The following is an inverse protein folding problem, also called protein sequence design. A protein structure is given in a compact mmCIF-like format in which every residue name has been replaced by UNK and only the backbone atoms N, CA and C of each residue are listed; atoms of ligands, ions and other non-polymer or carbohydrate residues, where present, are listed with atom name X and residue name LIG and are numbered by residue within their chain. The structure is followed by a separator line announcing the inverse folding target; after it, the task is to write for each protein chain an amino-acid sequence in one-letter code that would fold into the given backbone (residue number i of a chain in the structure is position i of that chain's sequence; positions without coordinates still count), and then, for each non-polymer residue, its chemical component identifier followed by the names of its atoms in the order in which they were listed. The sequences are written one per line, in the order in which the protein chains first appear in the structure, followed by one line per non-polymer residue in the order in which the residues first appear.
data_IF_614700907017
#
_entry.id   IF_614700907017
#
_cell.length_a   1.000
_cell.length_b   1.000
_cell.length_c   1.000
_cell.angle_alpha   90.00
_cell.angle_beta   90.00
_cell.angle_gamma   90.00
#
_symmetry.space_group_name_H-M   'P 1'
#
loop_
_entity.id
_entity.type
_entity.pdbx_description
1 polymer ?
#
# COMPACT_ATOMS: atom_id res chain seq x y z
N UNK A 1 11.80 -5.44 -18.47
CA UNK A 1 12.63 -4.85 -18.86
C UNK A 1 13.42 -3.80 -18.10
N UNK A 2 14.72 -4.05 -18.16
CA UNK A 2 15.19 -2.71 -17.51
C UNK A 2 15.80 -2.10 -17.98
N UNK A 3 15.99 -1.01 -17.71
CA UNK A 3 16.21 0.21 -18.21
C UNK A 3 17.91 0.18 -18.14
N UNK A 4 18.52 0.25 -19.26
CA UNK A 4 19.95 0.48 -19.39
C UNK A 4 20.82 1.90 -18.12
N UNK A 5 20.26 2.74 -18.58
CA UNK A 5 20.76 3.83 -17.39
C UNK A 5 20.76 3.46 -15.89
N UNK A 6 19.32 2.93 -15.37
CA UNK A 6 19.59 2.45 -13.95
C UNK A 6 20.16 1.52 -13.95
N UNK A 7 20.42 0.05 -14.65
CA UNK A 7 21.44 -0.95 -14.66
C UNK A 7 23.27 -0.46 -14.42
N UNK A 8 23.03 0.35 -15.39
CA UNK A 8 24.79 1.05 -15.33
C UNK A 8 24.79 1.65 -13.72
N UNK A 9 24.49 2.75 -13.82
CA UNK A 9 24.64 3.22 -12.40
C UNK A 9 24.64 2.48 -10.93
N UNK A 10 23.54 0.92 -11.01
CA UNK A 10 23.59 0.31 -10.32
C UNK A 10 24.54 -0.95 -10.43
N UNK A 11 25.28 -1.35 -11.29
CA UNK A 11 26.41 -2.28 -11.61
C UNK A 11 28.02 -1.32 -11.53
N UNK A 12 27.89 -0.23 -11.69
CA UNK A 12 28.95 0.78 -10.84
C UNK A 12 29.32 1.00 -9.48
N UNK A 13 27.71 1.09 -9.26
CA UNK A 13 28.14 1.12 -7.53
C UNK A 13 28.14 0.28 -6.70
N UNK A 14 28.28 -1.52 -7.33
CA UNK A 14 28.40 -2.39 -7.22
C UNK A 14 29.87 -2.75 -7.17
N UNK A 15 30.68 -2.31 -7.88
CA UNK A 15 31.48 -2.39 -8.01
C UNK A 15 31.55 -3.46 -9.39
N UNK A 16 30.76 -3.76 -9.95
CA UNK A 16 30.74 -5.02 -10.75
C UNK A 16 29.71 -4.16 -12.48
N UNK A 17 31.09 -3.38 -12.94
CA UNK A 17 30.78 -3.04 -14.37
C UNK A 17 30.51 -4.06 -15.65
N UNK A 18 31.45 -5.16 -14.91
CA UNK A 18 31.12 -5.90 -15.89
C UNK A 18 29.65 -7.15 -15.94
N UNK A 19 29.00 -6.64 -14.99
CA UNK A 19 27.45 -6.98 -15.04
C UNK A 19 26.75 -6.39 -15.90
N UNK A 20 27.20 -5.40 -16.29
CA UNK A 20 26.06 -4.54 -17.34
C UNK A 20 25.61 -5.09 -18.91
N UNK A 21 26.48 -5.57 -19.09
CA UNK A 21 26.36 -6.54 -20.55
C UNK A 21 25.25 -8.02 -20.05
N UNK A 22 25.79 -8.85 -19.43
CA UNK A 22 25.19 -9.65 -18.97
C UNK A 22 23.67 -9.40 -18.77
N UNK A 23 23.82 -8.56 -17.86
CA UNK A 23 21.97 -8.61 -17.30
C UNK A 23 21.17 -7.54 -18.08
N UNK A 24 21.65 -7.26 -19.23
CA UNK A 24 20.49 -6.63 -20.16
C UNK A 24 20.19 -7.83 -21.02
N UNK A 25 20.73 -9.14 -21.40
CA UNK A 25 20.36 -10.19 -22.20
C UNK A 25 19.14 -10.80 -21.81
N UNK A 26 18.33 -10.87 -22.79
CA UNK A 26 16.93 -11.96 -22.05
C UNK A 26 17.44 -13.38 -21.78
N UNK A 27 18.22 -13.89 -22.05
CA UNK A 27 18.42 -15.61 -21.46
C UNK A 27 18.50 -16.08 -20.24
N UNK A 28 17.54 -16.68 -19.68
CA UNK A 28 17.24 -17.41 -18.54
C UNK A 28 18.61 -17.58 -17.74
N UNK A 29 19.53 -18.43 -18.34
CA UNK A 29 20.26 -18.93 -17.41
C UNK A 29 21.45 -17.62 -17.13
N UNK A 30 21.55 -16.82 -17.74
CA UNK A 30 22.24 -15.70 -17.54
C UNK A 30 22.02 -14.57 -16.52
N UNK A 31 20.88 -14.59 -16.91
CA UNK A 31 19.82 -13.53 -15.79
C UNK A 31 19.93 -14.83 -14.29
N UNK A 32 19.93 -15.72 -14.22
CA UNK A 32 20.13 -16.10 -12.70
C UNK A 32 21.59 -15.98 -12.29
N UNK A 33 22.43 -15.93 -13.73
CA UNK A 33 23.99 -16.06 -12.98
C UNK A 33 24.13 -14.56 -12.47
N UNK A 34 23.68 -13.65 -13.33
CA UNK A 34 23.90 -11.93 -12.81
C UNK A 34 22.76 -11.94 -11.38
N UNK A 35 21.82 -12.44 -11.33
CA UNK A 35 20.85 -12.30 -10.02
C UNK A 35 21.57 -12.66 -8.80
N UNK A 36 22.47 -14.36 -9.00
CA UNK A 36 23.61 -14.63 -7.71
C UNK A 36 24.48 -13.65 -7.59
N UNK A 37 25.07 -13.10 -8.47
CA UNK A 37 26.11 -12.52 -8.20
C UNK A 37 25.33 -11.28 -7.40
N UNK A 38 24.44 -10.37 -7.95
CA UNK A 38 24.13 -9.57 -7.20
C UNK A 38 23.84 -9.72 -6.28
N UNK A 39 23.26 -10.68 -5.75
CA UNK A 39 23.03 -11.23 -4.13
C UNK A 39 24.28 -11.59 -3.68
N UNK A 40 24.68 -11.98 -3.93
CA UNK A 40 26.28 -11.97 -3.29
C UNK A 40 26.85 -11.13 -3.04
N UNK A 41 26.99 -9.74 -3.76
CA UNK A 41 27.24 -8.21 -3.14
C UNK A 41 26.34 -7.56 -2.77
N UNK A 42 25.02 -7.46 -2.32
CA UNK A 42 24.29 -6.83 -1.49
C UNK A 42 24.44 -8.01 -0.33
N UNK A 43 24.57 -9.33 -0.16
CA UNK A 43 24.53 -9.64 1.24
C UNK A 43 25.72 -8.65 1.90
N UNK A 44 26.65 -8.38 1.54
CA UNK A 44 28.20 -7.94 1.77
C UNK A 44 28.16 -6.59 2.86
N UNK A 45 27.00 -6.02 2.83
CA UNK A 45 26.38 -5.01 4.07
C UNK A 45 25.05 -4.88 4.12
N UNK A 46 24.84 -4.70 5.32
CA UNK A 46 23.45 -4.39 5.90
C UNK A 46 22.27 -3.63 5.05
N UNK A 47 21.23 -3.40 5.31
CA UNK A 47 20.24 -2.55 4.54
C UNK A 47 21.03 -1.18 4.60
N UNK A 48 21.15 -0.87 6.05
CA UNK A 48 21.30 0.75 6.34
C UNK A 48 22.44 0.92 5.54
N UNK A 49 23.74 0.49 5.11
CA UNK A 49 24.41 0.74 4.92
C UNK A 49 24.34 1.25 2.97
N UNK A 50 23.74 0.16 2.69
CA UNK A 50 22.89 0.09 1.40
C UNK A 50 22.45 1.36 0.99
N UNK A 51 21.29 1.63 1.93
CA UNK A 51 20.50 2.86 1.82
C UNK A 51 21.67 3.87 1.88
N UNK A 52 22.41 4.55 2.43
CA UNK A 52 23.31 5.08 2.86
C UNK A 52 24.05 5.53 1.70
N UNK A 53 24.23 4.66 0.74
CA UNK A 53 25.14 4.69 -0.23
C UNK A 53 24.18 4.87 -1.90
N UNK A 54 22.83 4.77 -2.01
CA UNK A 54 22.30 4.91 -2.68
C UNK A 54 21.51 5.79 -2.68
N UNK A 55 21.13 6.20 -1.40
CA UNK A 55 20.35 7.67 -1.38
C UNK A 55 20.62 8.49 -1.62
N UNK A 56 22.04 9.11 -2.26
CA UNK A 56 22.19 10.25 -3.20
C UNK A 56 21.94 9.74 -4.74
N UNK A 57 21.84 8.76 -4.91
CA UNK A 57 21.72 8.32 -6.64
C UNK A 57 21.07 7.92 -7.48
N UNK A 58 20.48 8.85 -8.62
CA UNK A 58 19.41 8.73 -9.50
C UNK A 58 19.47 7.09 -9.93
N UNK A 59 19.78 5.68 -9.70
CA UNK A 59 19.97 4.36 -9.55
C UNK A 59 18.61 3.76 -9.20
N UNK A 60 17.35 4.16 -9.18
CA UNK A 60 16.30 3.23 -8.87
C UNK A 60 16.32 1.67 -8.09
N UNK A 61 17.11 2.34 -6.70
CA UNK A 61 17.23 1.16 -6.08
C UNK A 61 16.30 1.77 -4.41
N UNK A 62 15.51 0.74 -4.00
CA UNK A 62 14.91 1.48 -2.87
C UNK A 62 14.95 0.06 -2.09
N UNK A 63 14.76 0.34 -0.39
CA UNK A 63 14.51 -0.25 0.70
C UNK A 63 13.27 -1.17 0.29
N UNK A 64 13.37 -2.91 0.74
CA UNK A 64 12.11 -3.21 0.59
C UNK A 64 11.23 -2.78 2.01
N UNK A 65 10.37 -2.36 2.42
CA UNK A 65 10.00 -1.76 3.46
C UNK A 65 8.48 -2.42 3.91
N UNK A 66 8.53 -2.94 5.14
CA UNK A 66 7.39 -3.42 5.76
C UNK A 66 6.46 -2.63 6.06
N UNK A 67 4.60 -2.80 5.81
CA UNK A 67 3.94 -2.69 6.50
C UNK A 67 3.65 -1.45 7.02
N UNK A 68 4.03 -1.57 8.56
CA UNK A 68 4.28 -0.58 9.20
C UNK A 68 5.55 0.86 9.28
N UNK A 69 6.22 0.37 8.53
CA UNK A 69 7.61 1.04 7.81
C UNK A 69 7.15 1.79 7.05
N UNK A 70 6.43 1.61 5.97
CA UNK A 70 5.91 2.34 4.59
C UNK A 70 5.01 2.94 5.54
N UNK A 71 3.75 2.79 6.12
CA UNK A 71 2.68 3.96 6.89
C UNK A 71 3.45 4.63 7.17
N UNK A 72 4.51 4.77 8.02
CA UNK A 72 5.29 5.65 8.74
C UNK A 72 6.86 6.41 7.66
N UNK A 73 6.51 5.75 6.37
CA UNK A 73 7.13 6.80 5.51
C UNK A 73 7.17 8.15 5.34
N UNK A 74 8.33 9.00 5.16
CA UNK A 74 8.29 10.77 4.94
C UNK A 74 6.62 10.73 4.00
N UNK A 75 7.08 9.88 2.52
CA UNK A 75 6.05 10.44 1.76
C UNK A 75 4.73 9.82 1.84
N UNK A 76 4.20 8.62 2.52
CA UNK A 76 3.08 8.48 3.07
C UNK A 76 2.62 9.10 4.00
N UNK A 77 3.51 9.95 4.82
CA UNK A 77 2.40 11.14 5.88
C UNK A 77 2.72 12.34 4.82
N UNK A 78 3.56 13.24 3.87
CA UNK A 78 3.06 14.12 3.10
C UNK A 78 2.50 13.91 2.44
N UNK A 79 2.04 12.93 2.20
CA UNK A 79 0.69 12.87 1.37
C UNK A 79 -0.58 12.02 1.95
N UNK A 80 -0.52 12.39 3.49
CA UNK A 80 -1.76 12.00 4.40
C UNK A 80 -2.22 10.38 3.40
N UNK A 81 -1.53 9.45 3.64
CA UNK A 81 -2.27 8.33 3.27
C UNK A 81 -2.62 7.57 3.98
N UNK A 82 -2.79 7.43 5.28
CA UNK A 82 -3.64 7.05 6.20
C UNK A 82 -4.42 7.62 6.82
N UNK A 83 -5.91 7.71 6.68
CA UNK A 83 -6.81 8.43 7.39
C UNK A 83 -6.97 7.77 8.74
N UNK A 84 -7.73 8.75 9.79
CA UNK A 84 -8.49 8.47 10.84
C UNK A 84 -9.47 8.48 10.71
N UNK A 85 -10.52 7.47 10.53
CA UNK A 85 -11.86 7.09 10.27
C UNK A 85 -12.53 6.97 11.77
N UNK A 86 -13.57 8.14 12.05
CA UNK A 86 -14.30 8.19 12.76
C UNK A 86 -15.01 5.96 13.33
N UNK A 87 -14.98 6.18 14.56
CA UNK A 87 -16.10 4.92 15.49
C UNK A 87 -17.01 5.24 15.74
N UNK A 88 -18.01 4.55 16.21
CA UNK A 88 -19.24 4.99 17.01
C UNK A 88 -18.66 4.97 18.23
N UNK A 89 -18.34 4.48 19.04
CA UNK A 89 -17.64 4.37 20.03
C UNK A 89 -16.65 6.05 20.51
N UNK A 90 -16.43 6.70 19.56
CA UNK A 90 -16.26 8.09 19.04
C UNK A 90 -14.52 7.95 19.26
N UNK A 91 -13.80 6.80 19.36
CA UNK A 91 -12.79 6.75 18.61
C UNK A 91 -12.16 6.63 17.08
N UNK A 92 -10.72 6.73 16.72
CA UNK A 92 -10.20 6.47 15.71
C UNK A 92 -10.09 5.27 14.93
N UNK A 93 -10.30 4.54 13.66
CA UNK A 93 -9.57 3.55 13.27
C UNK A 93 -8.49 4.09 11.74
N UNK A 94 -7.23 3.59 12.01
CA UNK A 94 -6.62 3.85 11.14
C UNK A 94 -6.88 3.56 9.71
N UNK A 95 -7.09 4.03 8.70
CA UNK A 95 -7.25 3.45 7.31
C UNK A 95 -6.08 3.81 6.09
N UNK A 96 -5.95 3.19 4.80
CA UNK A 96 -5.70 3.21 3.98
C UNK A 96 -6.16 4.77 3.66
N UNK A 97 -5.99 5.89 3.24
CA UNK A 97 -6.66 6.84 2.46
C UNK A 97 -6.72 6.90 0.65
N UNK A 98 -7.74 7.84 0.10
CA UNK A 98 -7.28 7.63 -1.07
C UNK A 98 -6.23 7.89 -1.75
N UNK A 99 -5.46 7.24 -2.64
CA UNK A 99 -4.16 8.05 -3.31
C UNK A 99 -4.60 9.18 -4.31
N UNK A 100 -5.37 9.92 -4.39
CA UNK A 100 -5.51 10.56 -5.52
C UNK A 100 -5.58 11.99 -4.78
N UNK A 101 -4.94 12.88 -4.69
CA UNK A 101 -5.06 14.63 -4.10
C UNK A 101 -5.70 15.47 -5.37
N UNK A 102 -6.80 15.97 -4.81
CA UNK A 102 -7.33 17.19 -5.94
C UNK A 102 -7.12 18.40 -5.09
N UNK A 103 -7.03 19.30 -5.90
CA UNK A 103 -6.68 20.93 -5.15
C UNK A 103 -8.19 20.99 -5.11
N UNK A 104 -9.25 20.61 -5.47
CA UNK A 104 -10.52 21.42 -5.25
C UNK A 104 -11.84 20.71 -4.16
N UNK A 105 -11.23 19.03 -3.86
CA UNK A 105 -11.86 18.26 -3.29
C UNK A 105 -11.33 17.78 -2.38
N UNK A 106 -11.66 17.57 -1.63
CA UNK A 106 -11.19 16.69 -0.25
C UNK A 106 -12.21 15.35 0.05
N UNK A 107 -11.48 14.08 0.10
CA UNK A 107 -12.29 13.03 0.58
C UNK A 107 -12.63 13.13 2.36
N UNK A 108 -14.04 12.38 2.50
CA UNK A 108 -14.16 12.43 3.42
C UNK A 108 -14.46 10.94 4.00
N UNK A 109 -13.77 10.78 4.94
CA UNK A 109 -14.09 9.21 5.80
C UNK A 109 -15.03 9.28 6.59
N UNK A 110 -16.33 8.42 6.75
CA UNK A 110 -16.91 8.73 7.56
C UNK A 110 -17.69 7.44 7.90
N UNK A 111 -16.99 6.34 7.66
CA UNK A 111 -17.84 5.20 7.78
C UNK A 111 -16.34 3.96 8.26
N UNK A 112 -16.22 3.49 9.30
CA UNK A 112 -15.52 2.28 9.35
C UNK A 112 -16.56 0.95 8.83
N UNK A 113 -15.94 -0.15 8.99
CA UNK A 113 -16.75 -1.38 8.29
C UNK A 113 -17.14 -1.85 9.57
N UNK A 114 -18.87 -2.37 9.45
CA UNK A 114 -19.49 -2.31 10.50
C UNK A 114 -19.83 -3.96 10.23
N UNK A 115 -21.02 -4.49 11.30
CA UNK A 115 -21.16 -5.56 11.35
C UNK A 115 -22.54 -5.47 10.26
N UNK A 116 -22.93 -7.25 9.55
CA UNK A 116 -23.83 -7.18 8.27
C UNK A 116 -25.41 -6.31 9.43
N UNK A 117 -25.66 -5.39 8.78
CA UNK A 117 -27.54 -5.01 9.10
C UNK A 117 -27.30 -4.22 9.89
N UNK A 118 -25.91 -3.53 10.34
CA UNK A 118 -26.31 -1.98 10.91
C UNK A 118 -26.85 -1.12 10.56
N UNK A 119 -27.15 -0.57 9.35
CA UNK A 119 -27.16 0.33 8.92
C UNK A 119 -29.11 0.22 7.96
N UNK A 120 -29.71 -1.21 8.12
CA UNK A 120 -30.74 -1.84 7.54
C UNK A 120 -31.74 -0.80 8.00
N UNK A 121 -32.36 -0.49 9.43
CA UNK A 121 -32.93 -0.03 9.89
C UNK A 121 -32.85 1.69 9.53
N UNK A 122 -31.83 2.37 8.97
CA UNK A 122 -31.79 3.48 9.04
C UNK A 122 -31.85 3.59 7.50
N UNK A 123 -31.68 2.92 6.47
CA UNK A 123 -31.91 3.16 5.48
C UNK A 123 -33.21 2.67 4.68
N UNK A 124 -33.32 1.73 5.03
CA UNK A 124 -35.43 1.70 5.27
C UNK A 124 -35.72 2.57 5.80
N UNK A 125 -35.24 3.54 6.98
CA UNK A 125 -36.90 4.74 7.41
C UNK A 125 -36.12 5.81 6.39
N UNK A 126 -34.82 5.83 5.25
CA UNK A 126 -34.52 6.90 4.77
C UNK A 126 -35.05 7.12 3.41
N UNK A 127 -35.88 5.70 3.01
CA UNK A 127 -36.78 5.75 1.59
C UNK A 127 -38.04 5.36 2.05
N UNK A 128 -38.48 5.62 3.10
CA UNK A 128 -39.76 6.12 3.57
C UNK A 128 -40.60 5.29 4.65
N UNK A 129 -39.91 3.85 4.97
CA UNK A 129 -40.56 2.92 5.53
C UNK A 129 -40.94 3.50 7.30
N UNK A 130 -41.95 2.90 7.32
CA UNK A 130 -41.87 3.13 9.14
C UNK A 130 -41.92 2.04 10.13
N UNK A 131 -41.52 2.35 11.04
CA UNK A 131 -41.11 1.18 12.21
C UNK A 131 -41.75 0.33 12.19
N UNK A 132 -43.73 0.43 12.25
CA UNK A 132 -43.86 -0.92 11.71
C UNK A 132 -43.61 -1.47 10.84
N UNK A 133 -43.76 -1.45 9.54
CA UNK A 133 -43.17 -1.75 8.60
C UNK A 133 -41.61 -2.42 8.72
N UNK A 134 -41.20 -1.47 9.08
CA UNK A 134 -39.60 -2.21 9.36
C UNK A 134 -39.52 -3.96 10.50
N UNK A 135 -39.98 -3.25 11.75
CA UNK A 135 -40.25 -4.47 12.36
C UNK A 135 -40.88 -5.84 11.53
N UNK A 136 -42.11 -5.18 11.25
CA UNK A 136 -42.85 -6.70 10.21
C UNK A 136 -41.73 -7.22 9.44
N UNK A 137 -40.78 -6.38 8.30
CA UNK A 137 -39.66 -6.82 7.79
C UNK A 137 -38.50 -7.90 8.14
N UNK A 138 -38.58 -7.18 9.71
CA UNK A 138 -37.65 -8.29 10.81
C UNK A 138 -38.21 -9.45 11.16
N UNK A 139 -39.58 -9.33 11.45
CA UNK A 139 -39.85 -10.83 11.93
C UNK A 139 -40.48 -11.71 11.13
N UNK A 140 -40.47 -11.11 9.28
CA UNK A 140 -40.77 -12.28 8.44
C UNK A 140 -39.00 -12.81 7.93
N UNK A 141 -38.45 -12.39 8.53
CA UNK A 141 -37.02 -12.47 7.85
C UNK A 141 -36.08 -11.97 6.35
N UNK A 142 -36.85 -10.98 6.46
CA UNK A 142 -36.74 -10.38 5.00
C UNK A 142 -35.37 -10.06 4.62
N UNK A 143 -34.80 -9.13 5.82
CA UNK A 143 -32.85 -9.43 5.89
C UNK A 143 -32.33 -10.17 7.08
N UNK A 144 -32.56 -11.30 6.95
CA UNK A 144 -31.82 -12.04 8.06
C UNK A 144 -32.02 -11.39 9.66
N UNK A 145 -31.39 -11.86 10.89
CA UNK A 145 -31.42 -11.48 11.83
C UNK A 145 -29.84 -10.64 12.43
N UNK A 146 -30.02 -9.67 12.92
CA UNK A 146 -28.85 -9.04 13.71
C UNK A 146 -28.13 -9.82 14.20
N UNK A 147 -26.54 -10.30 14.33
CA UNK A 147 -25.97 -11.18 15.18
C UNK A 147 -25.14 -9.93 16.26
#
# INVERSE_FOLDING_TARGET
SLEPKFWQGFCAVIERPDLFGPGLQPDWAMQQQVKGDVRAVIKTKTLAEWTAVFDPLDVCVEPVLTVPEALQHPQAQARSMVANVPKPDGSTQPQIANPFKFSNAQPEYRHIGVPLGTHTREVLAEIGYNDTEIASMRQTGMFGQEK
#
